data_IF_129430175225
#
_entry.id   IF_129430175225
#
_cell.length_a   1.000
_cell.length_b   1.000
_cell.length_c   1.000
_cell.angle_alpha   90.00
_cell.angle_beta   90.00
_cell.angle_gamma   90.00
#
_symmetry.space_group_name_H-M   'P 1'
#
loop_
_entity.id
_entity.type
_entity.pdbx_description
1 polymer ?
#
# COMPACT_ATOMS: atom_id res chain seq x y z
N UNK A 1 -22.16 -13.29 11.69
CA UNK A 1 -23.06 -12.27 11.60
C UNK A 1 -22.89 -10.91 11.31
N UNK A 2 -21.59 -10.35 12.16
CA UNK A 2 -20.68 -9.29 12.12
C UNK A 2 -20.27 -9.02 10.49
N UNK A 3 -19.31 -10.22 10.11
CA UNK A 3 -18.74 -10.39 8.92
C UNK A 3 -19.57 -10.04 7.89
N UNK A 4 -20.87 -10.08 7.87
CA UNK A 4 -21.96 -9.78 6.96
C UNK A 4 -22.16 -8.01 7.40
N UNK A 5 -22.43 -7.71 8.35
CA UNK A 5 -22.50 -6.39 8.26
C UNK A 5 -21.56 -5.60 8.13
N UNK A 6 -20.18 -5.70 8.24
CA UNK A 6 -18.79 -5.33 7.79
C UNK A 6 -18.78 -5.58 6.42
N UNK A 7 -18.76 -6.39 5.92
CA UNK A 7 -18.66 -6.09 4.20
C UNK A 7 -20.21 -4.98 3.72
N UNK A 8 -21.07 -4.80 4.22
CA UNK A 8 -21.87 -4.05 4.14
C UNK A 8 -21.52 -2.46 4.01
N UNK A 9 -20.08 -2.06 4.80
CA UNK A 9 -19.31 -1.13 5.05
C UNK A 9 -18.25 -0.47 4.38
N UNK A 10 -17.84 -1.67 2.95
CA UNK A 10 -17.23 -1.11 2.27
C UNK A 10 -15.76 -2.29 2.38
N UNK A 11 -15.09 -3.02 1.40
CA UNK A 11 -14.26 -3.97 1.36
C UNK A 11 -13.47 -3.56 2.29
N UNK A 12 -13.14 -3.03 3.45
CA UNK A 12 -11.88 -3.07 4.38
C UNK A 12 -12.60 -3.06 4.92
N UNK A 13 -14.27 -3.15 5.53
CA UNK A 13 -14.57 -3.38 6.99
C UNK A 13 -14.30 -4.59 8.05
N UNK A 14 -14.30 -5.65 7.06
CA UNK A 14 -14.09 -7.40 7.52
C UNK A 14 -12.60 -7.01 7.98
N UNK A 15 -11.69 -6.59 6.93
CA UNK A 15 -10.50 -6.56 7.67
C UNK A 15 -10.05 -5.83 8.45
N UNK A 16 -10.64 -4.68 9.00
CA UNK A 16 -10.36 -4.08 10.71
C UNK A 16 -11.05 -4.78 11.32
N UNK A 17 -12.08 -5.58 10.86
CA UNK A 17 -12.71 -5.98 12.27
C UNK A 17 -11.78 -7.76 12.58
N UNK A 18 -10.70 -8.35 11.83
CA UNK A 18 -9.45 -9.15 12.22
C UNK A 18 -8.21 -8.30 13.15
N UNK A 19 -8.05 -7.43 12.87
CA UNK A 19 -6.95 -6.55 13.91
C UNK A 19 -5.61 -6.94 13.71
N UNK A 20 -5.48 -7.76 12.62
CA UNK A 20 -4.07 -8.63 11.97
C UNK A 20 -4.49 -8.99 10.67
N UNK A 21 -2.81 -8.71 9.88
CA UNK A 21 -2.81 -8.68 8.67
C UNK A 21 -3.15 -9.90 7.83
N UNK A 22 -4.12 -9.44 6.84
CA UNK A 22 -5.16 -11.13 6.08
C UNK A 22 -4.58 -10.35 4.77
N UNK A 23 -4.83 -11.84 3.86
CA UNK A 23 -5.03 -11.87 2.37
C UNK A 23 -6.23 -11.86 1.90
N UNK A 24 -6.57 -10.41 1.50
CA UNK A 24 -8.07 -10.47 0.71
C UNK A 24 -8.47 -10.74 -0.66
N UNK A 25 -9.17 -11.69 -1.11
CA UNK A 25 -9.63 -12.21 -2.11
C UNK A 25 -11.05 -11.83 -2.59
N UNK A 26 -11.46 -12.06 -3.27
CA UNK A 26 -12.83 -11.62 -4.67
C UNK A 26 -13.07 -10.18 -4.67
N UNK A 27 -14.01 -9.79 -4.03
CA UNK A 27 -14.37 -8.09 -3.36
C UNK A 27 -13.71 -7.70 -2.18
N UNK A 28 -12.85 -8.29 -1.64
CA UNK A 28 -12.58 -8.10 -0.21
C UNK A 28 -13.59 -8.96 0.85
N UNK A 29 -13.99 -9.84 0.42
CA UNK A 29 -14.87 -10.51 1.54
C UNK A 29 -14.25 -11.91 2.10
N UNK A 30 -13.33 -12.43 0.81
CA UNK A 30 -12.87 -14.10 1.59
C UNK A 30 -11.24 -13.82 1.74
N UNK A 31 -11.46 -13.51 3.03
CA UNK A 31 -10.06 -13.73 3.74
C UNK A 31 -9.28 -14.70 4.53
N UNK A 32 -8.14 -14.86 4.25
CA UNK A 32 -7.35 -15.43 4.98
C UNK A 32 -5.88 -15.06 5.38
N UNK A 33 -5.61 -15.74 6.51
CA UNK A 33 -4.58 -15.48 7.39
C UNK A 33 -3.10 -14.94 6.39
N UNK A 34 -2.57 -13.49 6.04
CA UNK A 34 -1.35 -13.19 5.61
C UNK A 34 -0.52 -13.66 6.38
N UNK A 35 1.12 -14.11 5.49
CA UNK A 35 2.31 -14.25 6.24
C UNK A 35 2.77 -13.48 7.31
N UNK A 36 3.65 -13.58 8.22
CA UNK A 36 4.30 -13.12 9.24
C UNK A 36 4.45 -11.94 8.83
N UNK A 37 4.15 -10.60 9.08
CA UNK A 37 5.06 -9.41 8.30
C UNK A 37 6.44 -9.03 9.38
N UNK A 38 7.37 -8.36 9.57
CA UNK A 38 8.36 -8.07 10.16
C UNK A 38 7.93 -6.97 10.62
N UNK A 39 8.15 -6.47 11.48
CA UNK A 39 8.47 -5.08 11.74
C UNK A 39 9.40 -3.89 10.44
N UNK A 40 8.59 -3.18 10.13
CA UNK A 40 9.48 -2.44 8.74
C UNK A 40 9.23 -0.54 9.04
N UNK A 41 9.55 0.07 8.81
CA UNK A 41 10.41 1.76 9.20
C UNK A 41 9.15 1.75 7.35
N UNK A 42 8.28 2.95 7.19
CA UNK A 42 7.73 3.15 6.30
C UNK A 42 7.36 5.17 6.56
N UNK A 43 7.43 5.74 5.72
CA UNK A 43 7.68 6.74 5.13
C UNK A 43 5.65 6.96 4.42
N UNK A 44 4.80 7.53 4.83
CA UNK A 44 3.19 7.45 4.31
C UNK A 44 3.16 9.39 3.98
N UNK A 45 3.43 9.02 2.20
CA UNK A 45 2.62 10.66 1.66
C UNK A 45 1.33 10.42 1.25
N UNK A 46 0.50 11.59 1.59
CA UNK A 46 -0.40 12.12 0.71
C UNK A 46 -0.54 13.49 0.06
N UNK A 47 -1.05 13.31 -1.43
CA UNK A 47 -0.37 14.80 -1.79
C UNK A 47 -1.48 15.82 -1.66
N UNK A 48 -2.65 15.21 -1.03
CA UNK A 48 -4.09 16.54 -0.93
C UNK A 48 -5.20 16.24 -1.61
N UNK A 49 -5.08 15.18 -2.60
CA UNK A 49 -5.85 15.08 -3.67
C UNK A 49 -7.13 14.45 -3.53
N UNK A 50 -7.97 13.83 -3.99
CA UNK A 50 -9.15 13.09 -4.12
C UNK A 50 -8.95 12.36 -5.10
N UNK A 51 -8.91 10.49 -4.56
CA UNK A 51 -8.49 9.64 -5.82
C UNK A 51 -10.01 8.73 -4.95
N UNK A 52 -10.76 8.98 -5.96
CA UNK A 52 -12.35 7.86 -6.01
C UNK A 52 -11.55 7.16 -6.19
N UNK A 53 -11.99 5.53 -5.46
CA UNK A 53 -12.12 4.41 -5.54
C UNK A 53 -12.92 3.98 -7.15
N UNK A 54 -13.93 4.65 -7.49
CA UNK A 54 -15.07 4.02 -8.47
C UNK A 54 -14.38 4.02 -9.79
N UNK A 55 -13.79 5.87 -10.09
CA UNK A 55 -12.91 6.58 -11.33
C UNK A 55 -11.96 5.34 -11.32
N UNK A 56 -10.80 5.03 -10.33
CA UNK A 56 -9.85 4.33 -10.46
C UNK A 56 -9.98 2.72 -10.67
N UNK A 57 -11.05 2.22 -10.62
CA UNK A 57 -11.45 1.14 -11.06
C UNK A 57 -12.04 0.85 -12.43
N UNK A 58 -12.80 2.22 -12.92
CA UNK A 58 -12.93 2.03 -14.31
C UNK A 58 -11.79 2.35 -15.14
N UNK A 59 -11.11 2.93 -14.81
CA UNK A 59 -9.49 3.46 -15.61
C UNK A 59 -8.95 1.88 -15.26
N UNK A 60 -8.87 1.46 -14.32
CA UNK A 60 -8.31 0.19 -14.58
C UNK A 60 -8.75 -0.99 -15.66
N UNK A 61 -10.15 -0.62 -15.69
CA UNK A 61 -11.12 -1.98 -16.77
C UNK A 61 -10.39 -1.07 -17.80
N UNK A 62 -10.52 -0.04 -18.55
CA UNK A 62 -10.26 0.40 -19.67
C UNK A 62 -8.17 0.21 -19.91
N UNK A 63 -7.51 0.23 -19.30
CA UNK A 63 -6.21 -0.29 -19.58
C UNK A 63 -5.66 -1.63 -19.52
N UNK A 64 -6.70 -2.65 -18.60
CA UNK A 64 -6.46 -4.07 -18.67
C UNK A 64 -7.77 -4.76 -19.13
N UNK A 65 -7.17 -5.92 -20.12
CA UNK A 65 -8.12 -6.62 -21.14
C UNK A 65 -8.20 -7.36 -19.63
N UNK A 66 -9.43 -8.27 -19.26
CA UNK A 66 -9.85 -9.15 -18.32
C UNK A 66 -9.09 -10.35 -18.56
N UNK A 67 -8.29 -10.59 -17.57
CA UNK A 67 -7.41 -11.91 -17.28
C UNK A 67 -7.71 -12.13 -15.92
N UNK A 68 -7.82 -13.27 -15.96
CA UNK A 68 -7.64 -14.18 -14.63
C UNK A 68 -6.42 -14.19 -14.04
N UNK A 69 -6.44 -13.57 -13.01
CA UNK A 69 -4.89 -13.03 -12.03
C UNK A 69 -4.95 -14.17 -11.06
N UNK A 70 -4.34 -15.38 -10.96
CA UNK A 70 -3.85 -15.72 -9.76
C UNK A 70 -3.30 -15.51 -8.94
N UNK A 71 -3.43 -15.28 -7.69
CA UNK A 71 -2.86 -15.05 -6.38
C UNK A 71 -1.34 -15.86 -6.39
N UNK A 72 -0.40 -14.67 -6.61
CA UNK A 72 1.01 -15.08 -6.65
C UNK A 72 1.82 -15.77 -5.38
N UNK A 73 2.24 -17.01 -5.34
CA UNK A 73 3.01 -17.72 -4.48
C UNK A 73 3.38 -16.13 -3.48
N UNK A 74 3.08 -16.69 -1.93
CA UNK A 74 3.67 -15.82 -1.32
C UNK A 74 4.75 -17.30 -0.06
N UNK A 75 5.88 -16.92 0.43
CA UNK A 75 6.83 -17.22 1.71
C UNK A 75 5.48 -17.41 2.76
N UNK A 76 5.75 -18.22 3.64
CA UNK A 76 5.02 -18.14 4.99
C UNK A 76 5.41 -17.33 6.08
N UNK A 77 6.94 -16.54 5.77
CA UNK A 77 7.21 -15.72 6.76
C UNK A 77 7.83 -14.87 5.75
N UNK A 78 8.83 -13.63 6.54
CA UNK A 78 9.80 -12.63 5.91
C UNK A 78 10.71 -12.85 6.49
N UNK A 79 11.91 -12.82 6.32
CA UNK A 79 13.50 -12.25 7.19
C UNK A 79 13.23 -11.06 7.84
N UNK A 80 12.74 -9.87 7.13
CA UNK A 80 12.64 -9.02 7.38
C UNK A 80 12.29 -7.73 6.47
N UNK A 81 12.69 -6.69 6.54
CA UNK A 81 12.05 -5.28 5.43
C UNK A 81 12.98 -5.53 4.12
N UNK A 82 13.76 -5.87 4.10
CA UNK A 82 14.65 -5.93 2.89
C UNK A 82 13.68 -7.50 2.18
N UNK A 83 13.91 -8.18 3.15
CA UNK A 83 12.98 -9.81 1.75
C UNK A 83 11.68 -9.41 1.78
N UNK A 84 11.02 -8.66 2.88
CA UNK A 84 9.35 -8.54 2.07
C UNK A 84 9.83 -7.48 0.47
N UNK A 85 10.21 -6.26 0.90
CA UNK A 85 10.53 -5.63 0.00
C UNK A 85 10.73 -6.72 -1.71
N UNK A 86 11.38 -7.00 -1.56
CA UNK A 86 12.16 -7.88 -2.62
C UNK A 86 10.88 -8.87 -3.24
N UNK A 87 10.30 -9.14 -2.16
CA UNK A 87 9.01 -10.49 -2.96
C UNK A 87 7.93 -9.03 -3.49
N UNK A 88 7.57 -8.24 -2.47
CA UNK A 88 6.65 -7.27 -3.27
C UNK A 88 7.39 -6.32 -4.33
N UNK A 89 8.17 -6.31 -4.51
CA UNK A 89 9.00 -5.98 -5.95
C UNK A 89 8.55 -6.92 -6.80
N UNK A 90 8.67 -8.11 -7.11
CA UNK A 90 7.77 -9.11 -7.44
C UNK A 90 6.41 -9.22 -8.52
N UNK A 91 5.90 -8.33 -7.30
CA UNK A 91 4.53 -8.07 -7.15
C UNK A 91 3.68 -6.68 -7.99
N UNK A 92 3.05 -6.65 -8.85
CA UNK A 92 1.85 -5.55 -9.30
C UNK A 92 1.01 -5.02 -8.06
N UNK A 93 0.91 -3.50 -8.16
CA UNK A 93 -0.22 -2.93 -7.83
C UNK A 93 -1.06 -2.69 -9.10
N UNK A 94 -2.21 -3.13 -9.46
CA UNK A 94 -2.67 -2.97 -10.76
C UNK A 94 -3.25 -1.43 -10.55
N UNK A 95 -4.29 -0.71 -9.85
CA UNK A 95 -4.89 0.26 -9.41
C UNK A 95 -3.56 1.14 -9.50
N UNK A 96 -2.17 1.20 -9.46
CA UNK A 96 -1.36 2.13 -9.41
C UNK A 96 -1.03 2.73 -10.65
N UNK A 97 -0.93 2.15 -11.71
CA UNK A 97 -1.34 3.14 -13.12
C UNK A 97 -2.37 3.69 -13.16
N UNK A 98 -3.84 2.81 -13.06
CA UNK A 98 -4.79 4.18 -12.99
C UNK A 98 -4.93 5.20 -12.20
N UNK A 99 -4.31 4.95 -11.23
CA UNK A 99 -4.72 6.39 -10.25
C UNK A 99 -3.31 7.22 -10.89
N UNK A 100 -2.27 7.15 -10.99
CA UNK A 100 -1.61 8.35 -11.70
C UNK A 100 -1.62 8.51 -12.68
N UNK A 101 -2.63 7.76 -13.56
CA UNK A 101 -3.25 8.32 -14.80
C UNK A 101 -4.60 9.41 -14.73
N UNK A 102 -5.20 9.13 -13.59
CA UNK A 102 -6.35 10.56 -13.33
C UNK A 102 -5.65 11.41 -12.31
N UNK A 103 -4.55 10.96 -11.38
CA UNK A 103 -3.96 12.41 -10.62
C UNK A 103 -2.21 11.94 -10.78
N UNK A 104 -1.96 12.91 -11.49
CA UNK A 104 -0.35 12.90 -11.86
C UNK A 104 0.88 13.23 -10.74
N UNK A 105 0.34 13.92 -9.97
CA UNK A 105 0.67 14.04 -8.43
C UNK A 105 0.76 13.32 -7.95
N UNK A 106 0.14 11.67 -8.11
CA UNK A 106 0.46 10.54 -7.13
C UNK A 106 1.55 9.81 -8.06
N UNK A 107 1.69 9.88 -9.54
CA UNK A 107 3.75 9.46 -9.93
C UNK A 107 4.31 10.95 -9.44
N UNK A 108 4.47 12.03 -8.78
CA UNK A 108 5.30 12.55 -8.11
C UNK A 108 5.29 12.35 -6.97
N UNK A 109 4.26 11.88 -5.87
CA UNK A 109 4.68 11.27 -4.60
C UNK A 109 5.13 9.99 -4.38
N UNK A 110 4.86 9.26 -5.50
CA UNK A 110 6.00 8.31 -5.55
C UNK A 110 7.44 7.95 -5.90
N UNK A 111 7.57 8.95 -7.35
CA UNK A 111 8.86 9.68 -7.13
C UNK A 111 9.75 10.17 -6.21
N UNK A 112 9.00 11.02 -5.36
CA UNK A 112 9.48 11.90 -4.01
C UNK A 112 10.14 10.70 -2.86
N UNK A 113 9.35 9.40 -2.97
CA UNK A 113 9.71 8.31 -2.00
C UNK A 113 10.55 7.48 -2.37
N UNK A 114 10.99 7.14 -3.81
CA UNK A 114 12.25 6.81 -3.95
C UNK A 114 13.62 6.96 -3.75
N UNK A 115 13.72 7.84 -2.60
CA UNK A 115 14.84 8.42 -2.09
C UNK A 115 16.17 6.74 -1.23
N UNK A 116 17.17 7.73 -1.10
CA UNK A 116 17.89 7.06 -0.25
C UNK A 116 17.08 6.49 1.30
N UNK A 117 18.10 4.89 0.95
CA UNK A 117 16.96 4.40 2.27
C UNK A 117 15.54 3.94 2.17
N UNK A 118 15.01 4.05 0.69
CA UNK A 118 13.74 3.72 -0.04
C UNK A 118 14.03 1.90 -0.10
N UNK A 119 13.25 1.21 0.22
CA UNK A 119 13.48 -0.14 -0.69
C UNK A 119 12.32 -0.72 -1.29
N UNK A 120 11.29 0.25 -1.32
CA UNK A 120 9.64 -0.12 -2.04
C UNK A 120 9.21 1.39 -1.60
N UNK A 121 8.30 2.06 -3.23
CA UNK A 121 7.35 2.48 -2.88
C UNK A 121 6.38 2.32 -3.82
N UNK A 122 5.28 2.52 -3.33
CA UNK A 122 3.72 2.03 -4.15
C UNK A 122 2.74 3.05 -3.36
N UNK A 123 1.51 2.63 -4.31
CA UNK A 123 0.10 3.25 -4.22
C UNK A 123 -0.21 2.70 -2.64
N UNK A 124 -1.27 2.94 -1.78
CA UNK A 124 -1.91 2.39 -1.20
C UNK A 124 -3.50 2.23 -1.35
N UNK A 125 -3.85 1.02 -1.59
CA UNK A 125 -5.23 1.29 -2.06
C UNK A 125 -5.42 1.53 -3.90
N UNK A 126 -6.48 2.12 -3.40
CA UNK A 126 -6.92 3.15 -4.69
C UNK A 126 -6.10 4.90 -4.97
N UNK A 127 -5.60 4.81 -3.72
CA UNK A 127 -4.55 6.27 -3.74
C UNK A 127 -5.32 7.36 -2.96
N UNK A 128 -5.16 8.57 -2.71
CA UNK A 128 -3.75 9.30 -3.71
C UNK A 128 -2.79 8.72 -2.41
N UNK A 129 -3.10 8.09 -1.08
CA UNK A 129 -1.62 8.08 0.01
C UNK A 129 -0.63 6.99 -0.76
N UNK A 130 0.08 7.16 -1.08
CA UNK A 130 1.68 6.18 -1.19
C UNK A 130 2.29 6.30 -0.09
N UNK A 131 3.12 5.06 -0.06
CA UNK A 131 4.23 4.66 0.65
C UNK A 131 5.42 4.34 0.78
N UNK A 132 6.09 4.46 1.11
CA UNK A 132 7.65 3.81 0.96
C UNK A 132 8.14 2.58 2.30
N UNK A 133 8.48 1.85 1.51
CA UNK A 133 8.93 0.84 2.84
C UNK A 133 10.45 1.19 3.13
N UNK A 134 11.35 1.54 3.89
CA UNK A 134 12.48 1.79 4.26
C UNK A 134 13.30 0.97 5.37
N UNK A 135 14.86 1.02 4.99
CA UNK A 135 15.49 0.01 5.56
C UNK A 135 15.62 0.50 7.29
N UNK A 136 15.90 1.18 7.63
CA UNK A 136 15.69 1.67 9.16
C UNK A 136 15.11 2.94 9.51
N UNK A 137 14.93 3.21 10.87
CA UNK A 137 14.28 4.68 11.18
C UNK A 137 14.61 6.05 10.56
N UNK A 138 16.29 5.66 10.72
CA UNK A 138 16.99 7.29 10.68
C UNK A 138 16.65 7.25 8.79
N UNK A 139 16.71 6.14 7.88
CA UNK A 139 16.38 6.53 6.78
C UNK A 139 14.74 7.19 6.63
N UNK A 140 13.79 6.38 7.34
CA UNK A 140 12.27 6.76 7.52
C UNK A 140 12.18 8.25 7.31
N UNK A 141 13.29 8.73 9.00
CA UNK A 141 12.89 9.87 9.32
C UNK A 141 13.21 11.01 7.78
N UNK A 142 14.80 10.74 7.74
CA UNK A 142 15.72 11.76 6.80
C UNK A 142 14.52 11.74 5.13
N UNK A 143 13.73 10.66 4.93
CA UNK A 143 13.46 10.32 3.83
C UNK A 143 11.79 11.36 3.82
N UNK A 144 11.27 11.39 5.63
CA UNK A 144 10.20 12.24 5.34
C UNK A 144 10.97 13.46 5.63
N UNK A 145 11.60 14.08 6.34
CA UNK A 145 11.60 15.43 6.65
C UNK A 145 12.22 15.79 5.29
N UNK A 146 12.79 15.31 4.41
CA UNK A 146 13.23 15.76 3.39
C UNK A 146 11.99 15.88 2.17
N UNK A 147 11.32 15.35 2.00
CA UNK A 147 10.22 15.07 1.07
C UNK A 147 9.07 16.34 1.42
N UNK A 148 8.56 16.50 2.86
CA UNK A 148 7.91 17.42 3.83
C UNK A 148 8.71 19.16 3.23
N UNK A 149 9.97 18.92 3.26
CA UNK A 149 10.73 20.26 3.34
C UNK A 149 10.65 20.71 1.86
N UNK A 150 10.81 19.91 0.87
CA UNK A 150 10.20 20.41 -0.91
C UNK A 150 8.97 20.15 -0.93
N UNK A 151 7.65 19.47 -0.55
CA UNK A 151 6.26 19.53 -0.95
C UNK A 151 5.55 20.22 0.31
N UNK A 152 5.50 20.92 1.58
CA UNK A 152 4.98 21.75 2.18
C UNK A 152 3.53 21.51 2.61
N UNK A 153 2.86 21.19 1.31
CA UNK A 153 1.64 21.07 1.28
C UNK A 153 1.18 19.19 1.70
N UNK A 154 2.05 18.77 1.32
CA UNK A 154 1.77 16.89 1.64
C UNK A 154 1.88 16.95 2.94
N UNK A 155 1.21 15.90 3.17
CA UNK A 155 1.10 15.46 4.65
C UNK A 155 2.24 14.15 4.24
N UNK A 156 2.87 14.15 5.08
CA UNK A 156 4.17 13.13 5.13
C UNK A 156 4.33 12.49 6.82
N UNK A 157 4.29 11.19 6.86
CA UNK A 157 4.59 10.91 8.18
C UNK A 157 5.58 9.42 8.51
N UNK A 158 6.84 9.36 8.90
CA UNK A 158 6.96 8.20 8.81
C UNK A 158 6.55 7.53 10.31
N UNK A 159 6.67 6.14 10.04
CA UNK A 159 5.96 5.27 10.80
C UNK A 159 6.40 3.79 11.29
N UNK A 160 6.11 2.83 12.14
CA UNK A 160 6.13 1.68 12.04
C UNK A 160 5.30 0.78 11.59
N UNK A 161 5.51 0.14 10.49
CA UNK A 161 4.08 -0.99 10.20
C UNK A 161 4.69 -2.34 10.61
N UNK A 162 3.85 -3.16 10.44
CA UNK A 162 4.15 -4.81 11.24
C UNK A 162 4.63 -4.57 12.18
N UNK A 163 4.54 -5.61 13.20
CA UNK A 163 4.88 -6.00 15.05
C UNK A 163 4.36 -7.26 15.44
N UNK A 164 4.59 -7.61 16.92
CA UNK A 164 3.78 -8.67 17.02
C UNK A 164 2.21 -8.74 16.83
N UNK A 165 1.26 -8.96 16.13
CA UNK A 165 -0.02 -9.00 16.61
C UNK A 165 -0.41 -10.19 17.79
N UNK A 166 0.51 -9.55 18.84
CA UNK A 166 0.00 -11.04 20.13
C UNK A 166 1.21 -10.24 20.70
#
# INVERSE_FOLDING_TARGET
ALERLAASLGSDGAACLFGRPVIAEGRGERLSPAPVLPQTHAVLVNPGVSSPTGPVYRKFDQLTAAADIARPPLPASFEGAEHLAEVLQGLRNDLEAPAVAINPVIGEALQALKGAGSLLARVSGSGATCFSLCASEAAAVDLAARIAAARPLWWVRPCLIGGPWG
#
